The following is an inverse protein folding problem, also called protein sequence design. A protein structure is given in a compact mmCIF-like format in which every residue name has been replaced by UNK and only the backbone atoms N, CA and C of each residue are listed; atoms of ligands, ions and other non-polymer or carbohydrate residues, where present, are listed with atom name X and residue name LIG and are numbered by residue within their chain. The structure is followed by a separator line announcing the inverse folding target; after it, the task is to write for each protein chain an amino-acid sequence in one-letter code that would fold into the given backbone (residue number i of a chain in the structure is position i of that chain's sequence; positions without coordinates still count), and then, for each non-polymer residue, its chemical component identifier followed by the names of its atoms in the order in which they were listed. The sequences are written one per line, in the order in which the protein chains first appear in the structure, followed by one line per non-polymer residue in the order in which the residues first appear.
data_IF_511576491755
#
_entry.id   IF_511576491755
#
_cell.length_a   1.000
_cell.length_b   1.000
_cell.length_c   1.000
_cell.angle_alpha   90.00
_cell.angle_beta   90.00
_cell.angle_gamma   90.00
#
_symmetry.space_group_name_H-M   'P 1'
#
loop_
_entity.id
_entity.type
_entity.pdbx_description
1 polymer ?
#
# COMPACT_ATOMS: atom_id res chain seq x y z
N UNK A 1 11.38 11.33 -19.78
CA UNK A 1 11.15 9.78 -20.34
C UNK A 1 12.85 9.82 -19.47
N UNK A 2 12.69 9.00 -17.90
CA UNK A 2 13.25 8.19 -17.62
C UNK A 2 13.29 8.10 -15.90
N UNK A 3 12.23 8.50 -15.30
CA UNK A 3 11.54 8.15 -13.60
C UNK A 3 10.66 6.96 -13.59
N UNK A 4 10.79 5.84 -14.39
CA UNK A 4 10.08 4.96 -14.04
C UNK A 4 11.12 3.73 -13.87
N UNK A 5 12.32 4.25 -14.32
CA UNK A 5 13.51 3.29 -14.20
C UNK A 5 14.20 3.23 -12.99
N UNK A 6 13.93 4.67 -12.21
CA UNK A 6 13.99 4.97 -10.89
C UNK A 6 13.60 4.30 -9.69
N UNK A 7 11.97 4.08 -10.05
CA UNK A 7 11.51 3.32 -8.92
C UNK A 7 12.04 1.50 -9.01
N UNK A 8 11.85 0.91 -10.39
CA UNK A 8 11.86 -0.19 -10.15
C UNK A 8 13.83 -0.66 -9.75
N UNK A 9 14.55 0.26 -10.27
CA UNK A 9 16.02 0.35 -9.50
C UNK A 9 15.98 0.23 -7.65
N UNK A 10 15.53 1.15 -7.68
CA UNK A 10 15.27 1.33 -5.98
C UNK A 10 14.68 -0.11 -4.91
N UNK A 11 13.57 -0.22 -5.70
CA UNK A 11 13.43 -1.10 -5.27
C UNK A 11 13.97 -2.85 -5.37
N UNK A 12 14.83 -2.90 -6.26
CA UNK A 12 15.85 -3.75 -6.79
C UNK A 12 17.11 -3.89 -6.01
N UNK A 13 17.63 -2.48 -5.46
CA UNK A 13 18.83 -2.43 -4.69
C UNK A 13 18.60 -2.22 -3.14
N UNK A 14 17.59 -1.91 -2.64
CA UNK A 14 17.29 -1.93 -0.98
C UNK A 14 17.20 -2.78 -0.74
N UNK A 15 16.23 -3.68 -0.50
CA UNK A 15 15.81 -5.29 -0.47
C UNK A 15 17.26 -6.37 -0.82
N UNK A 16 18.22 -6.48 -0.38
CA UNK A 16 18.99 -7.17 0.07
C UNK A 16 18.06 -8.58 0.87
N UNK A 17 17.75 -9.61 0.27
CA UNK A 17 17.38 -10.97 0.83
C UNK A 17 17.53 -11.04 2.20
N UNK A 18 17.40 -10.73 3.39
CA UNK A 18 17.63 -11.33 4.64
C UNK A 18 16.30 -12.12 4.88
N UNK A 19 16.44 -13.83 4.65
CA UNK A 19 15.34 -14.75 5.25
C UNK A 19 15.18 -14.51 6.72
N UNK A 20 13.87 -14.26 6.86
CA UNK A 20 13.18 -14.09 7.96
C UNK A 20 12.04 -14.53 8.19
N UNK A 21 12.17 -15.78 9.01
CA UNK A 21 10.55 -16.34 8.76
C UNK A 21 9.11 -15.64 9.82
N UNK A 22 8.38 -15.22 9.08
CA UNK A 22 7.31 -14.58 9.77
C UNK A 22 7.13 -14.91 10.91
N UNK A 23 7.20 -14.96 11.56
CA UNK A 23 6.31 -14.99 13.05
C UNK A 23 4.94 -13.83 13.26
N UNK A 24 4.01 -14.66 13.51
CA UNK A 24 2.71 -13.65 13.26
C UNK A 24 3.15 -12.91 14.66
N UNK A 25 3.00 -11.66 15.03
CA UNK A 25 3.18 -10.88 16.30
C UNK A 25 1.45 -10.79 16.54
N UNK A 26 1.53 -11.05 17.88
CA UNK A 26 0.39 -10.25 18.81
C UNK A 26 0.87 -9.95 19.63
N UNK A 27 0.01 -8.38 19.76
CA UNK A 27 0.15 -6.85 20.55
C UNK A 27 0.37 -7.94 22.01
N UNK A 28 0.81 -7.47 22.98
CA UNK A 28 1.12 -8.41 24.30
C UNK A 28 0.22 -8.07 24.97
N UNK A 29 -0.29 -9.29 25.36
CA UNK A 29 -1.46 -8.90 26.65
C UNK A 29 -1.57 -7.82 27.63
N UNK A 30 -2.64 -6.84 27.33
CA UNK A 30 -2.33 -5.84 28.64
C UNK A 30 -2.16 -4.33 27.80
N UNK A 31 -1.43 -4.24 26.39
CA UNK A 31 -1.80 -3.03 25.99
C UNK A 31 -2.62 -1.70 25.31
N UNK A 32 -2.64 -1.35 25.70
CA UNK A 32 -4.10 -0.08 25.75
C UNK A 32 -4.25 -0.39 24.19
N UNK A 33 -5.82 -0.39 24.01
CA UNK A 33 -6.35 -0.55 22.35
C UNK A 33 -5.52 1.04 22.36
N UNK A 34 -5.43 0.81 20.81
CA UNK A 34 -5.24 2.33 19.78
C UNK A 34 -4.08 2.52 19.81
N UNK A 35 -2.65 1.49 20.49
CA UNK A 35 -1.83 1.66 20.79
C UNK A 35 -0.58 0.81 19.18
N UNK A 36 -0.07 1.35 18.04
CA UNK A 36 0.17 0.72 17.28
C UNK A 36 1.58 -0.41 17.48
N UNK A 37 1.90 -1.38 17.44
CA UNK A 37 2.82 -2.06 17.57
C UNK A 37 3.75 -2.58 16.36
N UNK A 38 4.67 -2.33 15.92
CA UNK A 38 4.88 -3.20 14.94
C UNK A 38 5.98 -4.38 15.36
N UNK A 39 6.02 -5.23 14.31
CA UNK A 39 6.49 -6.30 14.38
C UNK A 39 8.28 -5.69 13.94
N UNK A 40 9.46 -6.48 15.08
CA UNK A 40 10.98 -6.20 14.62
C UNK A 40 11.06 -7.12 13.97
N UNK A 41 10.22 -7.71 12.82
CA UNK A 41 10.52 -8.62 12.08
C UNK A 41 10.55 -7.73 10.50
N UNK A 42 9.45 -6.68 10.68
CA UNK A 42 8.63 -6.48 9.79
C UNK A 42 9.97 -5.45 8.82
N UNK A 43 9.24 -5.22 7.46
CA UNK A 43 10.52 -4.45 6.56
C UNK A 43 10.28 -3.11 6.69
N UNK A 44 11.61 -1.87 7.05
CA UNK A 44 11.64 -0.86 6.90
C UNK A 44 10.08 0.12 6.22
N UNK A 45 9.29 1.08 6.49
CA UNK A 45 8.54 1.74 5.59
C UNK A 45 9.11 2.36 4.91
N UNK A 46 8.67 2.68 3.31
CA UNK A 46 8.73 3.66 2.17
C UNK A 46 7.59 4.26 1.35
N UNK A 47 7.60 5.18 1.58
CA UNK A 47 6.66 5.81 0.90
C UNK A 47 6.79 5.82 -0.70
N UNK A 48 5.55 5.29 -1.45
CA UNK A 48 5.71 6.04 -2.79
C UNK A 48 4.14 6.64 -3.21
N UNK A 49 4.12 7.40 -4.47
CA UNK A 49 2.94 8.02 -4.79
C UNK A 49 3.01 7.88 -6.35
N UNK A 50 2.00 7.62 -7.20
CA UNK A 50 1.82 7.43 -7.92
C UNK A 50 0.35 8.37 -8.11
N UNK A 51 0.58 9.61 -8.96
CA UNK A 51 -0.45 10.28 -9.43
C UNK A 51 -1.15 10.31 -10.36
N UNK A 52 -1.70 10.07 -11.07
CA UNK A 52 -2.80 10.03 -12.88
C UNK A 52 -3.81 11.01 -13.07
N UNK A 53 -3.92 11.41 -13.78
CA UNK A 53 -5.15 11.86 -15.00
C UNK A 53 -5.58 11.03 -16.57
N UNK A 54 -6.09 11.75 -17.37
CA UNK A 54 -6.53 11.90 -18.18
C UNK A 54 -5.09 12.09 -19.01
N UNK A 55 -4.26 13.33 -18.69
CA UNK A 55 -3.59 13.60 -19.61
C UNK A 55 -1.96 13.15 -18.93
N UNK A 56 -1.72 12.51 -18.20
CA UNK A 56 -0.84 11.89 -17.81
C UNK A 56 -0.36 11.60 -16.42
N UNK A 57 0.77 11.16 -16.02
CA UNK A 57 1.08 10.34 -15.34
C UNK A 57 2.10 10.68 -14.17
N UNK A 58 2.75 10.63 -12.96
CA UNK A 58 3.28 10.72 -12.22
C UNK A 58 4.15 9.79 -11.05
N UNK A 59 5.50 8.92 -11.47
CA UNK A 59 5.61 8.61 -10.43
C UNK A 59 6.79 8.71 -8.95
N UNK A 60 6.66 8.41 -7.71
CA UNK A 60 7.93 9.44 -6.85
C UNK A 60 7.66 9.05 -5.30
N UNK A 61 9.30 8.54 -5.44
CA UNK A 61 9.40 7.90 -4.58
C UNK A 61 10.08 8.76 -3.20
N UNK A 62 8.89 8.85 -2.13
CA UNK A 62 9.29 9.90 -1.32
C UNK A 62 9.84 9.93 -0.17
N UNK A 63 10.81 10.73 0.16
CA UNK A 63 12.11 11.21 1.15
C UNK A 63 11.37 11.61 2.20
N UNK A 64 10.26 12.33 2.38
CA UNK A 64 9.00 12.26 3.34
C UNK A 64 7.57 12.43 2.79
N UNK A 65 7.19 12.11 3.83
CA UNK A 65 5.82 11.41 3.66
C UNK A 65 4.88 13.32 3.37
N UNK A 66 5.45 14.00 3.53
CA UNK A 66 4.76 15.46 3.32
C UNK A 66 4.95 15.44 1.83
N UNK A 67 6.14 14.82 0.84
CA UNK A 67 6.02 15.31 -0.31
C UNK A 67 4.54 14.85 -0.93
N UNK A 68 3.97 14.10 -0.28
CA UNK A 68 2.59 13.55 -0.66
C UNK A 68 1.86 14.82 -1.05
N UNK A 69 1.21 15.64 -0.22
CA UNK A 69 0.63 16.90 -0.54
C UNK A 69 0.80 17.32 -1.65
N UNK A 70 2.15 17.73 -2.13
CA UNK A 70 1.64 17.57 -3.77
C UNK A 70 1.02 17.45 -4.62
N UNK A 71 0.85 16.24 -4.80
CA UNK A 71 -0.21 15.51 -5.49
C UNK A 71 -1.57 15.41 -5.20
N UNK A 72 -2.10 15.29 -4.01
CA UNK A 72 -3.52 15.69 -3.22
C UNK A 72 -3.88 17.05 -3.72
N UNK A 73 -5.25 16.60 -3.94
CA UNK A 73 -5.80 18.12 -4.58
C UNK A 73 -5.50 18.74 -6.21
N UNK A 74 -4.18 17.96 -6.47
CA UNK A 74 -3.96 17.83 -7.70
C UNK A 74 -4.33 17.78 -8.86
N UNK A 75 -4.09 16.42 -8.54
CA UNK A 75 -4.55 15.42 -9.37
C UNK A 75 -5.37 14.73 -9.24
N UNK A 76 -6.30 14.47 -10.74
CA UNK A 76 -7.81 13.49 -10.29
C UNK A 76 -7.19 12.33 -9.40
N UNK A 77 -6.72 11.51 -9.32
CA UNK A 77 -6.25 10.63 -8.62
C UNK A 77 -5.11 9.96 -8.23
N UNK A 78 -5.12 9.91 -6.95
CA UNK A 78 -3.51 9.74 -6.05
C UNK A 78 -3.64 8.31 -5.87
N UNK A 79 -2.31 7.57 -5.90
CA UNK A 79 -2.14 6.29 -5.24
C UNK A 79 -0.93 6.54 -4.37
N UNK A 80 -1.23 6.32 -3.19
CA UNK A 80 -0.06 6.78 -2.17
C UNK A 80 0.16 5.12 -1.91
N UNK A 81 1.28 4.44 -1.44
CA UNK A 81 1.72 3.19 -1.40
C UNK A 81 2.89 3.22 -0.61
N UNK A 82 2.51 2.08 0.25
CA UNK A 82 3.57 2.21 2.03
C UNK A 82 3.85 1.09 1.57
N UNK A 83 5.23 0.57 1.75
CA UNK A 83 5.91 -0.65 1.49
C UNK A 83 6.56 -0.99 2.92
N UNK A 84 6.38 -1.88 3.36
CA UNK A 84 6.57 -2.41 4.99
C UNK A 84 6.10 -1.93 5.96
N UNK A 85 6.04 -2.78 6.67
CA UNK A 85 4.98 -2.08 8.14
C UNK A 85 6.18 -2.03 9.50
N UNK A 86 7.53 -1.72 9.24
CA UNK A 86 8.37 -1.67 10.30
C UNK A 86 8.30 -0.34 10.52
N UNK A 87 8.35 0.69 9.88
CA UNK A 87 8.09 1.93 10.98
C UNK A 87 6.86 2.75 10.99
N UNK A 88 6.51 2.57 12.94
CA UNK A 88 5.29 3.01 12.96
C UNK A 88 4.89 4.30 12.77
N UNK A 89 5.92 5.12 12.85
CA UNK A 89 6.18 6.39 12.87
C UNK A 89 5.57 6.85 11.33
N UNK A 90 6.03 6.15 9.91
CA UNK A 90 5.56 6.42 8.64
C UNK A 90 3.94 5.86 8.86
N UNK A 91 3.67 4.80 9.55
CA UNK A 91 2.18 4.45 9.22
C UNK A 91 1.13 5.93 10.12
N UNK A 92 1.83 6.00 11.03
CA UNK A 92 0.96 6.99 11.77
C UNK A 92 1.02 7.94 10.88
N UNK A 93 1.96 8.56 10.66
CA UNK A 93 2.02 9.61 9.80
C UNK A 93 1.13 9.92 8.32
N UNK A 94 0.89 8.78 7.82
CA UNK A 94 -0.11 8.62 6.87
C UNK A 94 -1.37 9.15 7.65
N UNK A 95 -1.57 8.47 8.89
CA UNK A 95 -2.77 7.90 9.48
C UNK A 95 -3.28 9.43 9.71
N UNK A 96 -2.56 9.97 10.21
CA UNK A 96 -2.26 11.36 10.62
C UNK A 96 -3.26 12.28 9.43
N UNK A 97 -2.41 11.99 8.31
CA UNK A 97 -1.89 12.99 6.44
C UNK A 97 -3.77 12.65 6.36
N UNK A 98 -4.16 11.54 6.42
CA UNK A 98 -5.61 11.33 5.72
C UNK A 98 -6.52 11.08 6.50
N UNK A 99 -6.45 11.37 7.63
CA UNK A 99 -7.46 11.41 8.86
C UNK A 99 -8.12 9.30 9.22
N UNK A 100 -7.06 8.58 9.45
CA UNK A 100 -7.40 7.44 9.40
C UNK A 100 -7.32 6.92 10.39
N UNK A 101 -9.04 6.21 11.21
CA UNK A 101 -8.56 6.16 12.97
C UNK A 101 -7.54 5.43 13.28
N UNK A 102 -7.39 4.68 14.39
CA UNK A 102 -5.81 4.75 14.94
C UNK A 102 -6.40 2.71 15.23
N UNK A 103 -7.57 2.60 14.96
CA UNK A 103 -7.94 0.86 15.38
C UNK A 103 -7.75 0.73 14.16
N UNK A 104 -8.04 1.29 12.99
CA UNK A 104 -7.78 1.00 11.84
C UNK A 104 -6.32 0.84 11.35
N UNK A 105 -5.49 1.57 12.08
CA UNK A 105 -3.98 1.21 12.17
C UNK A 105 -3.31 0.06 12.30
N UNK A 106 -3.89 -0.19 14.01
CA UNK A 106 -3.87 -1.46 14.30
C UNK A 106 -4.29 -2.68 12.95
N UNK A 107 -5.04 -2.78 12.33
CA UNK A 107 -5.37 -3.53 12.02
C UNK A 107 -4.44 -3.52 10.91
N UNK A 108 -3.59 -2.55 10.34
CA UNK A 108 -2.75 -2.28 8.51
C UNK A 108 -1.47 -2.98 9.84
N UNK A 109 -1.73 -3.04 11.30
CA UNK A 109 -0.06 -3.98 11.53
C UNK A 109 0.01 -5.24 12.45
N UNK A 110 -1.32 -5.73 12.32
CA UNK A 110 -1.76 -6.85 12.36
C UNK A 110 -1.71 -7.90 11.27
N UNK A 111 -0.51 -8.59 11.01
CA UNK A 111 -0.76 -9.17 9.70
C UNK A 111 -1.34 -10.62 10.00
N UNK A 112 -1.79 -11.07 11.35
CA UNK A 112 -2.46 -12.25 11.24
C UNK A 112 -4.02 -12.09 11.22
N UNK A 113 -4.70 -10.43 10.93
CA UNK A 113 -5.70 -10.16 10.71
C UNK A 113 -6.55 -10.69 9.36
N UNK A 114 -8.10 -11.09 9.58
CA UNK A 114 -8.43 -12.03 8.52
C UNK A 114 -9.21 -10.91 7.33
N UNK A 115 -8.68 -11.31 5.97
CA UNK A 115 -9.50 -10.66 5.20
C UNK A 115 -10.93 -10.07 5.76
N UNK A 116 -11.17 -8.46 5.25
CA UNK A 116 -12.57 -8.13 5.70
C UNK A 116 -12.44 -7.04 4.76
N UNK A 117 -13.86 -6.18 4.72
CA UNK A 117 -14.38 -4.97 4.33
C UNK A 117 -15.04 -4.46 4.98
N UNK A 118 -14.53 -3.01 5.05
CA UNK A 118 -15.26 -2.36 5.85
C UNK A 118 -16.14 -0.93 5.55
N UNK A 119 -17.01 -0.58 5.33
CA UNK A 119 -17.69 0.67 4.91
C UNK A 119 -17.78 1.95 6.11
N UNK A 120 -17.32 2.89 5.80
CA UNK A 120 -17.49 4.13 6.41
C UNK A 120 -18.07 5.37 5.63
N UNK A 121 -18.70 6.29 6.15
CA UNK A 121 -19.15 7.33 5.84
C UNK A 121 -18.23 8.11 4.42
N UNK A 122 -16.57 8.25 4.86
CA UNK A 122 -15.74 8.67 3.99
C UNK A 122 -14.62 7.87 3.37
N UNK A 123 -14.70 6.41 3.83
CA UNK A 123 -13.95 5.57 3.14
C UNK A 123 -13.98 4.46 2.59
N UNK A 124 -14.14 3.28 2.13
CA UNK A 124 -13.87 2.01 2.56
C UNK A 124 -12.05 1.71 2.78
N UNK A 125 -12.46 0.46 4.03
CA UNK A 125 -11.51 -0.29 3.94
C UNK A 125 -10.95 -2.16 3.91
N UNK A 126 -10.13 -2.03 3.45
CA UNK A 126 -9.87 -3.30 3.17
C UNK A 126 -9.15 -4.01 3.38
N UNK A 127 -8.68 -5.34 3.90
CA UNK A 127 -7.98 -6.36 4.44
C UNK A 127 -7.63 -7.32 3.17
N UNK A 128 -6.80 -7.81 2.57
CA UNK A 128 -6.82 -8.96 1.81
C UNK A 128 -5.41 -9.51 1.94
N UNK A 129 -5.18 -11.04 1.85
CA UNK A 129 -4.47 -11.77 1.93
C UNK A 129 -3.32 -11.62 0.40
N UNK A 130 -2.43 -11.19 -0.24
CA UNK A 130 -1.95 -11.82 -1.05
C UNK A 130 -1.36 -12.53 -1.37
N UNK A 131 -1.12 -13.44 -2.66
CA UNK A 131 0.14 -14.69 -2.95
C UNK A 131 1.05 -14.51 -3.55
N UNK A 132 2.39 -14.87 -2.98
CA UNK A 132 3.90 -14.86 -3.60
C UNK A 132 3.87 -15.89 -4.31
N UNK A 133 4.00 -16.31 -5.29
CA UNK A 133 4.48 -17.00 -5.86
C UNK A 133 5.80 -17.41 -5.73
N UNK A 134 6.20 -18.21 -5.02
CA UNK A 134 7.48 -18.44 -5.00
C UNK A 134 7.54 -19.96 -4.66
N UNK A 135 8.60 -20.88 -4.53
CA UNK A 135 8.80 -22.17 -4.03
C UNK A 135 8.20 -22.82 -3.22
N UNK A 136 7.03 -21.61 -2.37
CA UNK A 136 6.48 -22.23 -0.67
C UNK A 136 5.33 -20.61 -1.15
N UNK A 137 4.20 -21.14 -1.39
CA UNK A 137 3.21 -19.97 -1.14
C UNK A 137 2.94 -19.08 0.21
N UNK A 138 3.54 -18.07 0.22
CA UNK A 138 4.01 -16.68 0.99
C UNK A 138 3.03 -16.16 0.84
N UNK A 139 1.83 -15.59 1.86
CA UNK A 139 1.07 -15.08 2.35
C UNK A 139 1.44 -13.55 2.35
N UNK A 140 0.64 -12.71 2.06
CA UNK A 140 1.39 -11.40 1.95
C UNK A 140 0.14 -10.42 2.60
N UNK A 141 0.17 -9.60 3.43
CA UNK A 141 -0.90 -8.85 4.32
C UNK A 141 -0.52 -7.32 3.52
N UNK A 142 -2.13 -7.14 3.10
CA UNK A 142 -2.06 -5.99 2.23
C UNK A 142 -3.41 -5.29 3.10
N UNK A 143 -3.40 -3.59 3.11
CA UNK A 143 -4.63 -3.16 3.46
C UNK A 143 -4.74 -1.89 2.86
N UNK A 144 -6.22 -1.69 2.05
CA UNK A 144 -6.53 -0.61 1.24
C UNK A 144 -7.14 0.33 1.94
N UNK A 145 -7.40 1.14 1.48
CA UNK A 145 -8.38 2.43 1.91
C UNK A 145 -8.57 3.12 0.86
N UNK A 146 -9.83 3.28 0.28
CA UNK A 146 -10.65 4.07 -0.78
C UNK A 146 -11.39 4.85 0.19
N UNK A 147 -10.18 6.60 -0.39
CA UNK A 147 -11.27 7.50 -0.31
C UNK A 147 -11.14 8.51 -1.78
N UNK A 148 -11.97 9.80 -1.40
CA UNK A 148 -12.42 10.45 -2.57
C UNK A 148 -12.10 10.28 -3.95
N UNK A 149 -10.55 10.71 -3.83
CA UNK A 149 -9.66 10.79 -4.51
C UNK A 149 -8.14 9.83 -4.65
N UNK A 150 -8.02 9.53 -3.50
CA UNK A 150 -7.03 8.36 -2.99
C UNK A 150 -7.14 7.15 -2.86
N UNK A 151 -6.21 6.20 -2.59
CA UNK A 151 -5.90 5.48 -2.72
C UNK A 151 -4.77 4.89 -1.65
N UNK A 152 -5.16 4.22 -0.71
CA UNK A 152 -3.66 4.10 0.32
C UNK A 152 -3.72 2.60 0.47
N UNK A 153 -2.66 2.34 0.02
CA UNK A 153 -1.89 1.16 0.25
C UNK A 153 -0.86 0.55 0.99
N UNK A 154 -0.62 -0.36 2.04
CA UNK A 154 0.21 -0.65 3.01
C UNK A 154 0.69 -2.43 2.62
N UNK A 155 1.63 -2.80 2.41
CA UNK A 155 1.92 -3.54 1.91
C UNK A 155 3.10 -4.10 2.87
N UNK A 156 2.91 -5.08 3.23
CA UNK A 156 3.00 -6.36 4.34
C UNK A 156 5.41 -6.23 4.35
N UNK A 157 5.35 -6.54 3.28
CA UNK A 157 6.54 -6.92 1.97
C UNK A 157 6.34 -6.34 1.04
N UNK A 158 7.78 -5.79 0.42
CA UNK A 158 8.31 -5.43 -1.22
C UNK A 158 8.36 -6.68 -1.81
N UNK A 159 7.72 -6.35 -2.90
CA UNK A 159 7.02 -7.39 -3.89
C UNK A 159 6.81 -6.66 -5.05
N UNK A 160 6.13 -7.26 -6.37
CA UNK A 160 5.63 -6.55 -7.17
C UNK A 160 3.90 -7.01 -7.79
N UNK A 161 3.51 -6.78 -6.37
CA UNK A 161 1.99 -7.21 -6.26
C UNK A 161 1.08 -6.52 -6.94
N UNK A 162 1.76 -5.01 -7.24
CA UNK A 162 0.53 -4.78 -8.20
C UNK A 162 1.57 -4.32 -9.58
N UNK A 163 2.37 -4.62 -10.17
CA UNK A 163 3.15 -4.55 -11.45
C UNK A 163 2.32 -4.01 -12.41
N UNK A 164 0.81 -4.80 -12.82
CA UNK A 164 0.41 -4.70 -13.98
C UNK A 164 -0.65 -3.71 -13.72
N UNK A 165 -0.68 -3.41 -12.69
CA UNK A 165 -1.70 -2.20 -13.02
C UNK A 165 -0.96 -0.91 -12.66
N UNK A 166 0.28 -0.51 -12.17
CA UNK A 166 1.24 0.33 -12.40
C UNK A 166 1.64 0.35 -14.04
N UNK A 167 1.60 -0.60 -14.99
CA UNK A 167 2.40 -0.58 -15.94
C UNK A 167 1.04 0.08 -17.44
N UNK A 168 -0.10 -0.19 -16.61
CA UNK A 168 -1.81 0.26 -16.93
C UNK A 168 -1.81 1.57 -17.25
N UNK A 169 -1.38 2.18 -15.66
CA UNK A 169 -1.11 3.83 -15.71
C UNK A 169 -0.04 4.49 -16.48
N UNK A 170 1.59 3.59 -16.40
CA UNK A 170 2.47 3.94 -17.00
C UNK A 170 2.06 4.23 -19.16
N UNK A 171 1.43 3.27 -19.59
CA UNK A 171 0.80 2.88 -20.77
C UNK A 171 -0.59 3.80 -20.86
N UNK A 172 -1.65 4.11 -19.93
CA UNK A 172 -2.71 4.47 -20.17
C UNK A 172 -3.00 3.46 -21.06
N UNK A 173 -3.84 2.92 -20.59
CA UNK A 173 -3.91 1.39 -21.65
C UNK A 173 -5.23 1.36 -20.99
N UNK A 174 -6.82 0.96 -21.62
CA UNK A 174 -8.12 1.04 -20.97
C UNK A 174 -8.18 2.07 -20.15
N UNK A 175 -9.64 2.06 -19.73
CA UNK A 175 -9.97 3.03 -18.91
C UNK A 175 -9.22 3.50 -18.02
N UNK A 176 -7.73 3.32 -17.39
CA UNK A 176 -7.31 3.30 -16.12
C UNK A 176 -6.51 4.96 -15.50
N UNK A 177 -6.79 5.85 -16.87
CA UNK A 177 -6.53 6.83 -16.75
C UNK A 177 -7.67 7.90 -16.64
N UNK A 178 -8.65 7.38 -17.02
CA UNK A 178 -10.09 7.89 -17.16
C UNK A 178 -10.81 8.21 -16.11
N UNK A 179 -10.88 6.75 -15.22
CA UNK A 179 -11.88 6.50 -14.48
C UNK A 179 -11.44 7.28 -13.08
N UNK A 180 -11.94 7.24 -12.31
CA UNK A 180 -11.27 7.26 -10.64
C UNK A 180 -10.79 6.74 -9.76
N UNK A 181 -11.08 7.16 -8.84
CA UNK A 181 -9.80 6.00 -7.33
C UNK A 181 -10.75 4.74 -6.92
N UNK A 182 -12.22 5.15 -7.16
CA UNK A 182 -12.96 3.65 -7.21
C UNK A 182 -12.52 2.48 -8.21
N UNK A 183 -12.12 2.71 -9.41
CA UNK A 183 -11.82 2.06 -10.45
C UNK A 183 -10.02 1.73 -9.92
N UNK A 184 -9.20 2.76 -9.12
CA UNK A 184 -7.98 1.94 -9.35
C UNK A 184 -8.40 1.09 -8.11
N UNK A 185 -8.90 1.23 -7.20
CA UNK A 185 -9.15 0.20 -5.76
C UNK A 185 -9.41 -0.67 -6.68
N UNK A 186 -10.56 -1.00 -7.61
CA UNK A 186 -11.15 -2.10 -8.01
C UNK A 186 -10.00 -2.93 -8.86
N UNK A 187 -9.31 -2.45 -9.34
CA UNK A 187 -8.02 -2.50 -10.27
C UNK A 187 -6.90 -3.58 -9.40
N UNK A 188 -6.53 -3.15 -8.44
CA UNK A 188 -5.93 -3.67 -7.47
C UNK A 188 -6.23 -4.85 -6.62
N UNK A 189 -7.68 -5.06 -5.76
CA UNK A 189 -8.14 -6.13 -5.42
C UNK A 189 -8.53 -7.07 -6.75
N UNK A 190 -8.72 -6.82 -8.18
CA UNK A 190 -8.73 -7.57 -8.88
C UNK A 190 -7.11 -8.66 -9.60
N UNK A 191 -5.90 -7.24 -9.29
CA UNK A 191 -4.83 -7.92 -9.42
C UNK A 191 -4.12 -8.91 -8.43
N UNK A 192 -4.74 -8.75 -6.88
CA UNK A 192 -4.78 -9.54 -5.97
C UNK A 192 -4.95 -11.17 -6.11
N UNK A 193 -6.66 -11.01 -6.66
CA UNK A 193 -7.45 -12.49 -6.68
C UNK A 193 -6.44 -12.71 -7.80
N UNK A 194 -6.73 -12.11 -8.65
CA UNK A 194 -5.99 -13.08 -10.04
C UNK A 194 -4.44 -13.53 -9.72
N UNK A 195 -3.86 -13.38 -8.56
CA UNK A 195 -2.79 -14.04 -8.47
C UNK A 195 -3.12 -15.74 -7.98
N UNK A 196 -3.99 -15.75 -7.57
CA UNK A 196 -4.84 -17.16 -6.62
C UNK A 196 -4.99 -18.10 -8.22
N UNK A 197 -5.10 -17.87 -8.87
CA UNK A 197 -5.84 -18.66 -10.47
C UNK A 197 -4.46 -18.66 -11.24
#
# INVERSE_FOLDING_TARGET
KSNGFVIANVLRRTFRRRRVSAGSYKPDPGSAPGMPTGSPLSHPSQGFVIAYGPEGYVEHACRDLDEINRFTGVWPVVWVNVIGLGSIDIIEKVGTMFAIDRLLLEDVLDTSHRPKTEYYEHHIFTIIKGGLLGDQFESEHISIFLKKNVVIVFEEKPGSSFSNVRERIRRGTGKMRGHGSDYLYYALLDEVIDKYF
#
